data_IF_519441330581
#
_entry.id   IF_519441330581
#
_cell.length_a   1.000
_cell.length_b   1.000
_cell.length_c   1.000
_cell.angle_alpha   90.00
_cell.angle_beta   90.00
_cell.angle_gamma   90.00
#
_symmetry.space_group_name_H-M   'P 1'
#
loop_
_entity.id
_entity.type
_entity.pdbx_description
1 polymer ?
#
# COMPACT_ATOMS: atom_id res chain seq x y z
N UNK A 1 -16.94 13.82 -3.36
CA UNK A 1 -17.03 12.26 -3.93
C UNK A 1 -16.44 11.75 -2.78
N UNK A 2 -17.25 10.23 -3.39
CA UNK A 2 -17.33 9.22 -2.12
C UNK A 2 -16.03 8.56 -2.65
N UNK A 3 -15.28 8.38 -0.80
CA UNK A 3 -13.81 7.44 -0.89
C UNK A 3 -14.38 5.76 -2.04
N UNK A 4 -12.86 5.22 -1.97
CA UNK A 4 -13.31 3.70 -2.46
C UNK A 4 -13.34 3.30 -1.48
N UNK A 5 -14.03 1.80 -1.85
CA UNK A 5 -14.07 0.72 -0.61
C UNK A 5 -12.16 0.32 -0.63
N UNK A 6 -11.85 0.11 -0.02
CA UNK A 6 -10.15 -0.66 0.50
C UNK A 6 -10.53 -2.21 1.11
N UNK A 7 -9.95 -3.12 0.89
CA UNK A 7 -9.80 -4.53 1.36
C UNK A 7 -8.75 -5.06 1.41
N UNK A 8 -7.92 -5.30 2.60
CA UNK A 8 -7.10 -6.16 3.26
C UNK A 8 -7.31 -7.02 3.76
N UNK A 9 -6.41 -8.01 3.81
CA UNK A 9 -6.47 -9.14 4.95
C UNK A 9 -5.11 -9.95 5.04
N UNK A 10 -5.37 -11.07 6.09
CA UNK A 10 -3.83 -11.44 6.98
C UNK A 10 -3.41 -12.34 5.83
N UNK A 11 -2.12 -12.28 5.64
CA UNK A 11 -1.43 -13.46 5.04
C UNK A 11 -2.14 -15.30 5.09
N UNK A 12 -2.41 -15.24 6.25
CA UNK A 12 -3.25 -16.59 6.89
C UNK A 12 -4.18 -17.16 5.94
N UNK A 13 -5.21 -15.79 6.16
CA UNK A 13 -6.45 -15.75 5.63
C UNK A 13 -6.46 -16.10 3.85
N UNK A 14 -7.31 -17.30 4.02
CA UNK A 14 -7.68 -17.74 1.92
C UNK A 14 -8.56 -17.51 1.56
N UNK A 15 -9.66 -17.41 2.33
CA UNK A 15 -11.20 -17.32 2.12
C UNK A 15 -11.83 -15.87 2.12
N UNK A 16 -13.06 -15.70 1.42
CA UNK A 16 -13.31 -14.46 0.69
C UNK A 16 -13.49 -13.89 2.58
N UNK A 17 -14.14 -14.79 3.28
CA UNK A 17 -14.11 -13.76 4.65
C UNK A 17 -13.57 -13.30 5.89
N UNK A 18 -12.43 -13.56 4.57
CA UNK A 18 -10.83 -12.89 5.78
C UNK A 18 -10.39 -11.64 4.89
N UNK A 19 -11.44 -11.19 4.21
CA UNK A 19 -11.33 -9.50 4.01
C UNK A 19 -11.83 -8.58 4.93
N UNK A 20 -10.91 -7.65 5.11
CA UNK A 20 -11.70 -6.54 6.15
C UNK A 20 -11.81 -5.34 4.81
N UNK A 21 -12.73 -5.32 4.63
CA UNK A 21 -13.64 -3.82 4.33
C UNK A 21 -13.76 -2.09 4.82
N UNK A 22 -12.81 -1.63 4.32
CA UNK A 22 -12.94 -0.25 4.77
C UNK A 22 -13.55 0.71 3.88
N UNK A 23 -14.66 1.06 4.00
CA UNK A 23 -15.66 1.60 3.52
C UNK A 23 -15.00 3.20 3.37
N UNK A 24 -15.03 3.81 1.88
CA UNK A 24 -14.99 5.33 1.71
C UNK A 24 -13.77 5.90 1.94
N UNK A 25 -12.64 5.12 2.03
CA UNK A 25 -11.11 5.58 2.03
C UNK A 25 -10.62 6.40 1.10
N UNK A 26 -9.87 7.71 1.46
CA UNK A 26 -9.06 8.08 0.59
C UNK A 26 -7.49 7.38 0.56
N UNK A 27 -7.38 7.49 -0.95
CA UNK A 27 -5.98 5.98 -1.45
C UNK A 27 -5.77 6.72 -2.39
N UNK A 28 -4.35 7.09 -2.22
CA UNK A 28 -3.03 7.38 -3.12
C UNK A 28 -2.05 6.23 -3.55
N UNK A 29 -2.01 5.94 -4.68
CA UNK A 29 -0.63 5.47 -5.22
C UNK A 29 0.31 5.97 -5.65
N UNK A 30 1.69 5.70 -5.08
CA UNK A 30 2.48 6.16 -5.68
C UNK A 30 4.05 5.25 -6.20
N UNK A 31 3.76 5.23 -7.69
CA UNK A 31 4.92 4.09 -8.35
C UNK A 31 6.11 4.98 -8.41
N UNK A 32 7.24 4.13 -8.41
CA UNK A 32 8.59 4.48 -8.84
C UNK A 32 9.50 3.53 -8.80
N UNK A 33 10.21 4.09 -10.37
CA UNK A 33 11.50 3.21 -10.88
C UNK A 33 12.31 3.82 -10.29
N UNK A 34 13.34 2.57 -10.14
CA UNK A 34 14.78 3.02 -9.77
C UNK A 34 14.96 3.35 -11.45
N UNK A 35 15.91 4.27 -11.41
CA UNK A 35 16.74 5.03 -12.53
C UNK A 35 18.07 5.42 -12.41
N UNK A 36 19.47 4.65 -13.10
CA UNK A 36 20.05 5.13 -13.64
C UNK A 36 20.65 5.92 -14.33
N UNK A 37 21.38 7.79 -14.16
CA UNK A 37 22.00 8.56 -15.45
C UNK A 37 23.51 8.08 -15.80
N UNK A 38 23.70 8.23 -16.74
CA UNK A 38 24.95 8.01 -17.01
C UNK A 38 25.10 8.94 -18.01
N UNK A 39 26.09 10.29 -17.58
CA UNK A 39 26.43 11.20 -18.19
C UNK A 39 27.76 11.25 -18.86
N UNK A 40 27.95 11.05 -20.08
CA UNK A 40 28.66 10.44 -20.91
C UNK A 40 29.43 12.12 -21.10
N UNK A 41 31.01 12.47 -20.72
CA UNK A 41 31.62 13.19 -21.30
C UNK A 41 32.30 13.59 -22.72
N UNK A 42 31.81 14.02 -23.56
CA UNK A 42 32.54 14.28 -24.31
C UNK A 42 32.42 13.69 -25.93
N UNK A 43 30.47 13.16 -25.68
CA UNK A 43 29.74 13.14 -26.76
C UNK A 43 28.14 13.53 -26.70
N UNK A 44 27.45 14.07 -27.47
CA UNK A 44 26.27 14.36 -27.14
C UNK A 44 24.93 13.45 -26.62
N UNK A 45 25.08 13.14 -25.25
CA UNK A 45 24.08 12.17 -24.98
C UNK A 45 23.94 12.02 -23.44
N UNK A 46 22.79 11.71 -22.91
CA UNK A 46 22.92 11.32 -21.77
C UNK A 46 21.99 9.69 -21.77
N UNK A 47 22.53 8.90 -21.19
CA UNK A 47 22.25 7.62 -21.33
C UNK A 47 21.08 7.36 -19.87
N UNK A 48 19.87 7.23 -19.73
CA UNK A 48 18.96 6.80 -19.44
C UNK A 48 18.92 5.25 -18.98
N UNK A 49 19.51 4.44 -18.18
CA UNK A 49 18.97 3.25 -17.64
C UNK A 49 17.97 2.91 -16.85
N UNK A 50 16.56 2.34 -16.93
CA UNK A 50 15.28 1.73 -15.97
C UNK A 50 16.62 0.19 -15.22
N UNK A 51 16.75 0.25 -14.35
CA UNK A 51 16.77 -0.88 -13.91
C UNK A 51 15.87 -2.11 -13.47
N UNK A 52 14.56 -1.50 -14.05
CA UNK A 52 13.75 -2.74 -14.08
C UNK A 52 13.19 -2.96 -12.41
N UNK A 53 13.36 -2.25 -11.71
CA UNK A 53 13.01 -2.13 -10.13
C UNK A 53 11.79 -1.54 -10.15
N UNK A 54 10.38 -1.48 -9.81
CA UNK A 54 9.47 -0.96 -9.48
C UNK A 54 9.50 -0.83 -7.91
N UNK A 55 8.71 0.49 -6.95
CA UNK A 55 8.36 0.46 -5.62
C UNK A 55 7.04 1.11 -6.03
N UNK A 56 6.08 0.30 -5.40
CA UNK A 56 5.12 0.88 -5.17
C UNK A 56 4.83 1.33 -3.78
N UNK A 57 4.09 2.55 -3.84
CA UNK A 57 3.43 2.80 -2.02
C UNK A 57 2.00 3.24 -2.20
N UNK A 58 1.06 2.49 -1.46
CA UNK A 58 0.03 2.90 -0.96
C UNK A 58 -0.21 3.66 0.54
N UNK A 59 -0.66 4.84 -0.18
CA UNK A 59 -1.22 5.56 1.42
C UNK A 59 -2.51 5.11 1.00
N UNK A 60 -3.13 5.21 2.30
CA UNK A 60 -4.60 4.90 2.66
C UNK A 60 -5.05 5.93 4.39
N UNK A 61 -6.31 6.49 3.85
CA UNK A 61 -6.88 7.26 4.96
C UNK A 61 -8.17 7.08 4.48
N UNK A 62 -8.90 7.08 6.00
CA UNK A 62 -10.61 7.01 6.11
C UNK A 62 -10.74 6.77 7.68
N UNK A 63 -11.54 6.55 8.03
CA UNK A 63 -12.25 6.29 9.80
C UNK A 63 -12.59 4.83 9.60
N UNK A 64 -12.30 4.75 11.24
CA UNK A 64 -12.18 3.10 11.41
C UNK A 64 -12.76 3.48 12.74
N UNK A 65 -13.20 2.29 13.36
CA UNK A 65 -13.62 2.16 14.69
C UNK A 65 -12.49 1.21 15.62
N UNK A 66 -12.48 1.59 16.84
CA UNK A 66 -11.32 1.15 17.57
C UNK A 66 -11.41 -0.65 17.08
N UNK A 67 -12.51 -1.13 17.34
CA UNK A 67 -12.54 -2.94 17.12
C UNK A 67 -11.70 -3.12 15.77
N UNK A 68 -12.36 -2.64 14.69
CA UNK A 68 -11.79 -2.76 13.02
C UNK A 68 -10.17 -2.21 12.88
N UNK A 69 -9.87 -1.27 14.02
CA UNK A 69 -8.55 -0.93 13.83
C UNK A 69 -7.59 -1.64 15.26
N UNK A 70 -8.06 -2.34 15.83
CA UNK A 70 -7.51 -3.95 16.42
C UNK A 70 -7.00 -5.04 15.85
N UNK A 71 -8.15 -5.53 15.08
CA UNK A 71 -8.01 -6.19 13.86
C UNK A 71 -7.13 -5.88 12.63
N UNK A 72 -6.90 -4.81 12.29
CA UNK A 72 -5.49 -4.25 11.24
C UNK A 72 -4.41 -4.42 12.08
N UNK A 73 -4.45 -3.61 13.53
CA UNK A 73 -3.32 -4.41 14.31
C UNK A 73 -2.68 -5.64 14.53
N UNK A 74 -3.73 -6.51 14.57
CA UNK A 74 -3.17 -7.88 14.94
C UNK A 74 -2.58 -8.27 13.02
N UNK A 75 -3.12 -7.31 12.09
CA UNK A 75 -2.77 -8.33 10.73
C UNK A 75 -0.79 -7.62 10.22
N UNK A 76 -1.24 -6.22 10.85
CA UNK A 76 0.53 -5.67 11.02
C UNK A 76 1.42 -6.12 11.89
N UNK A 77 0.69 -7.02 13.14
CA UNK A 77 1.75 -7.13 13.82
C UNK A 77 2.31 -8.92 13.87
N UNK A 78 1.72 -9.38 13.15
CA UNK A 78 1.17 -10.74 12.05
C UNK A 78 2.37 -11.02 10.56
N UNK A 79 2.69 -9.81 9.96
CA UNK A 79 3.74 -9.34 8.99
C UNK A 79 3.09 -8.81 7.60
N UNK A 80 3.29 -9.95 6.50
CA UNK A 80 3.33 -9.26 5.13
C UNK A 80 1.02 -9.74 4.83
N UNK A 81 0.44 -8.68 5.00
CA UNK A 81 -0.97 -8.57 4.66
C UNK A 81 -1.04 -8.70 2.96
N UNK A 82 -1.91 -9.13 2.64
CA UNK A 82 -2.42 -8.68 1.20
C UNK A 82 -3.27 -8.03 1.18
N UNK A 83 -3.47 -6.63 0.09
CA UNK A 83 -4.85 -5.98 -0.50
C UNK A 83 -5.30 -6.20 -1.79
N UNK A 84 -6.34 -5.92 -2.02
CA UNK A 84 -6.92 -5.73 -3.52
C UNK A 84 -6.64 -4.66 -3.89
N UNK A 85 -5.63 -4.93 -4.97
CA UNK A 85 -5.06 -3.39 -5.35
C UNK A 85 -6.22 -2.56 -6.21
N UNK A 86 -6.78 -1.61 -5.09
CA UNK A 86 -7.86 -0.25 -5.79
C UNK A 86 -7.87 0.29 -7.29
N UNK A 87 -6.85 -0.13 -7.80
CA UNK A 87 -6.63 0.73 -9.56
C UNK A 87 -6.16 -0.87 -9.92
N UNK A 88 -5.51 -1.70 -9.62
CA UNK A 88 -5.33 -3.28 -10.45
C UNK A 88 -6.21 -3.80 -10.19
N UNK A 89 -6.62 -4.20 -10.62
CA UNK A 89 -7.53 -5.60 -10.62
C UNK A 89 -6.91 -7.42 -9.70
N UNK A 90 -6.17 -6.92 -8.72
CA UNK A 90 -4.66 -7.96 -8.65
C UNK A 90 -5.00 -8.06 -6.81
N UNK A 91 -4.63 -8.75 -6.53
CA UNK A 91 -4.02 -9.23 -4.78
C UNK A 91 -2.73 -8.73 -5.29
N UNK A 92 -2.15 -7.58 -4.28
CA UNK A 92 -0.61 -7.49 -3.93
C UNK A 92 -0.37 -7.96 -2.37
N UNK A 93 0.68 -8.54 -2.53
CA UNK A 93 1.64 -8.46 -0.96
C UNK A 93 1.89 -7.24 -0.74
N UNK A 94 1.65 -7.29 0.37
CA UNK A 94 2.16 -5.90 1.20
C UNK A 94 2.72 -5.61 2.71
N UNK A 95 3.44 -4.58 3.32
CA UNK A 95 4.32 -4.52 4.08
C UNK A 95 4.16 -3.28 4.68
N UNK A 96 3.17 -3.25 5.73
CA UNK A 96 2.63 -1.63 6.76
C UNK A 96 4.33 -1.28 6.79
N UNK A 97 4.78 0.09 5.89
CA UNK A 97 5.87 1.55 6.46
C UNK A 97 5.14 2.03 7.60
N UNK A 98 3.80 2.52 7.89
CA UNK A 98 3.37 3.38 8.36
C UNK A 98 2.18 3.12 9.32
N UNK A 99 1.82 2.46 10.08
CA UNK A 99 0.18 2.80 10.59
C UNK A 99 -0.01 3.68 12.00
N UNK A 100 -0.83 4.73 11.73
CA UNK A 100 -1.35 5.89 12.77
C UNK A 100 -2.87 5.59 13.03
N UNK A 101 -3.35 6.06 13.92
CA UNK A 101 -4.74 5.95 14.26
C UNK A 101 -5.18 7.19 15.89
N UNK A 102 -6.07 7.83 15.07
CA UNK A 102 -6.58 8.32 16.08
C UNK A 102 -7.62 8.65 16.85
N UNK A 103 -7.81 8.64 18.15
CA UNK A 103 -9.40 7.65 18.90
C UNK A 103 -10.19 9.17 18.95
N UNK A 104 -9.76 10.26 19.18
CA UNK A 104 -10.43 11.66 18.63
C UNK A 104 -11.24 11.60 17.77
N UNK A 105 -11.19 11.07 16.58
CA UNK A 105 -12.13 10.97 15.28
C UNK A 105 -12.02 10.22 14.80
N UNK A 106 -12.40 9.07 15.34
CA UNK A 106 -11.65 7.19 14.46
C UNK A 106 -10.66 7.64 13.32
N UNK A 107 -9.91 8.59 12.86
CA UNK A 107 -9.27 8.94 11.99
C UNK A 107 -7.85 7.63 12.19
N UNK A 108 -7.92 7.01 10.61
CA UNK A 108 -6.22 6.56 10.32
C UNK A 108 -5.68 6.97 9.30
N UNK A 109 -4.31 6.58 9.44
CA UNK A 109 -3.50 6.53 8.00
C UNK A 109 -2.42 5.39 8.18
N UNK A 110 -2.41 4.95 7.01
CA UNK A 110 -1.83 3.51 6.86
C UNK A 110 -0.46 3.83 5.53
N UNK A 111 0.57 3.53 5.39
CA UNK A 111 1.11 3.35 4.52
C UNK A 111 1.80 2.00 4.30
N UNK A 112 1.61 1.36 2.81
CA UNK A 112 1.62 0.03 2.82
C UNK A 112 3.11 0.12 1.22
N UNK A 113 3.92 -0.75 1.60
CA UNK A 113 5.08 -0.65 0.56
C UNK A 113 4.60 -2.25 -0.30
N UNK A 114 4.05 -2.75 -1.57
CA UNK A 114 4.45 -3.46 -2.57
C UNK A 114 5.45 -4.45 -2.09
N UNK A 115 5.16 -5.86 -1.63
CA UNK A 115 6.35 -6.62 -1.46
C UNK A 115 6.58 -7.33 -3.02
N UNK A 116 7.78 -6.65 -3.96
CA UNK A 116 8.16 -7.02 -5.08
C UNK A 116 9.21 -7.96 -4.82
N UNK A 117 9.16 -9.07 -5.11
CA UNK A 117 10.36 -10.48 -5.17
C UNK A 117 11.14 -10.27 -6.36
#
# INVERSE_FOLDING_TARGET
MAGMDFFIRPATGTSSSDWVRIPNADIKVRMTRRLTRTVIRGQEGDDLHDEGSESTMYTVRGELSIDEYKRIVAMFRTGQPYIHDPFEERDVKVIFAVMEYDSSNEGFHFELLEDVI
#
